data_IF_205747407274
#
_entry.id   IF_205747407274
#
_cell.length_a   1.000
_cell.length_b   1.000
_cell.length_c   1.000
_cell.angle_alpha   90.00
_cell.angle_beta   90.00
_cell.angle_gamma   90.00
#
_symmetry.space_group_name_H-M   'P 1'
#
loop_
_entity.id
_entity.type
_entity.pdbx_description
1 polymer ?
#
# COMPACT_ATOMS: atom_id res chain seq x y z
N UNK A 1 7.79 6.79 29.84
CA UNK A 1 8.27 7.34 28.61
C UNK A 1 7.52 6.81 27.66
N UNK A 2 6.93 7.89 26.61
CA UNK A 2 6.70 7.18 25.64
C UNK A 2 7.60 6.47 24.79
N UNK A 3 7.56 5.69 23.61
CA UNK A 3 8.20 4.89 22.39
C UNK A 3 8.90 6.57 21.91
N UNK A 4 9.75 6.59 21.63
CA UNK A 4 10.41 7.61 20.70
C UNK A 4 10.55 7.32 19.54
N UNK A 5 9.56 7.78 18.46
CA UNK A 5 9.06 7.62 17.28
C UNK A 5 10.66 8.25 16.52
N UNK A 6 11.61 7.84 16.19
CA UNK A 6 12.93 8.25 15.86
C UNK A 6 13.31 7.03 14.41
N UNK A 7 12.87 8.00 13.48
CA UNK A 7 13.57 7.73 12.52
C UNK A 7 13.35 8.61 11.29
N UNK A 8 13.45 10.07 11.01
CA UNK A 8 13.44 11.45 10.21
C UNK A 8 12.27 10.60 8.59
N UNK A 9 11.72 10.72 8.55
CA UNK A 9 11.05 10.57 6.79
C UNK A 9 12.33 11.04 5.65
N UNK A 10 13.09 12.39 6.24
CA UNK A 10 14.43 12.42 5.03
C UNK A 10 15.81 11.64 5.42
N UNK A 11 15.78 10.61 6.26
CA UNK A 11 16.84 9.55 6.51
C UNK A 11 16.56 8.04 5.77
N UNK A 12 14.99 7.60 6.04
CA UNK A 12 14.52 7.14 5.07
C UNK A 12 14.03 7.09 3.19
N UNK A 13 13.86 9.08 3.28
CA UNK A 13 14.15 9.26 1.82
C UNK A 13 15.54 9.20 1.61
N UNK A 14 16.81 9.06 1.88
CA UNK A 14 18.15 9.59 1.65
C UNK A 14 18.16 7.85 1.31
N UNK A 15 17.88 7.14 2.23
CA UNK A 15 18.98 5.70 1.88
C UNK A 15 17.88 4.86 0.76
N UNK A 16 17.00 5.46 0.81
CA UNK A 16 16.08 4.79 -0.72
C UNK A 16 15.87 5.61 -1.63
N UNK A 17 16.64 7.03 -1.56
CA UNK A 17 17.40 7.65 -2.76
C UNK A 17 18.77 7.06 -3.27
N UNK A 18 18.75 6.42 -2.31
CA UNK A 18 20.65 5.50 -2.58
C UNK A 18 20.83 4.24 -2.83
N UNK A 19 19.15 3.97 -2.48
CA UNK A 19 19.35 2.60 -2.92
C UNK A 19 18.29 2.40 -4.27
N UNK A 20 17.45 3.47 -4.56
CA UNK A 20 17.07 3.80 -5.80
C UNK A 20 17.65 4.38 -6.75
N UNK A 21 18.86 4.79 -6.82
CA UNK A 21 19.81 5.21 -7.55
C UNK A 21 20.73 4.28 -8.21
N UNK A 22 20.47 2.80 -7.89
CA UNK A 22 21.61 1.84 -8.15
C UNK A 22 20.33 0.89 -8.75
N UNK A 23 19.23 0.58 -9.03
CA UNK A 23 18.19 0.38 -9.55
C UNK A 23 16.81 0.62 -9.27
N UNK A 24 16.06 1.26 -10.18
CA UNK A 24 15.05 1.75 -10.30
C UNK A 24 13.87 0.77 -9.68
N UNK A 25 13.45 0.07 -8.83
CA UNK A 25 12.46 -1.02 -8.46
C UNK A 25 11.03 -0.01 -9.10
N UNK A 26 10.38 -1.12 -9.92
CA UNK A 26 9.29 -0.33 -10.74
C UNK A 26 8.26 -0.37 -10.23
N UNK A 27 7.73 -0.96 -9.15
CA UNK A 27 6.85 -0.94 -8.29
C UNK A 27 7.12 -1.04 -6.76
N UNK A 28 7.07 -0.62 -5.63
CA UNK A 28 7.54 -0.78 -4.29
C UNK A 28 6.21 -0.58 -3.68
N UNK A 29 5.87 -1.73 -2.45
CA UNK A 29 4.50 -1.54 -1.76
C UNK A 29 5.31 -1.78 -0.22
N UNK A 30 4.37 -1.47 0.72
CA UNK A 30 5.33 -0.80 2.39
C UNK A 30 4.11 -1.42 3.29
N UNK A 31 4.52 -2.65 4.14
CA UNK A 31 3.39 -2.60 5.31
C UNK A 31 4.07 -3.43 6.03
N UNK A 32 3.65 -2.83 7.50
CA UNK A 32 4.45 -3.29 9.07
C UNK A 32 5.55 -3.15 8.60
N UNK A 33 6.43 -1.91 8.59
CA UNK A 33 7.57 -2.10 8.64
C UNK A 33 8.66 -2.71 7.64
N UNK A 34 7.98 -2.69 6.52
CA UNK A 34 8.64 -4.13 5.17
C UNK A 34 8.96 -3.06 4.14
N UNK A 35 9.45 -3.78 3.45
CA UNK A 35 8.77 -3.01 2.05
C UNK A 35 9.22 -3.79 1.05
N UNK A 36 8.57 -4.38 -0.03
CA UNK A 36 8.65 -5.07 -1.22
C UNK A 36 9.41 -4.16 -2.02
N UNK A 37 9.87 -4.45 -3.01
CA UNK A 37 11.05 -3.82 -3.90
C UNK A 37 10.82 -5.08 -4.91
N UNK A 38 10.35 -4.49 -6.34
CA UNK A 38 10.01 -5.54 -7.63
C UNK A 38 10.71 -4.52 -8.69
N UNK A 39 11.59 -5.56 -9.00
CA UNK A 39 12.84 -5.07 -10.05
C UNK A 39 11.98 -6.26 -11.32
N UNK A 40 11.39 -5.09 -12.67
CA UNK A 40 11.37 -5.75 -14.49
C UNK A 40 12.56 -6.00 -14.91
N UNK A 41 13.13 -7.11 -14.87
CA UNK A 41 13.91 -8.00 -15.58
C UNK A 41 12.71 -8.41 -16.81
N UNK A 42 13.55 -8.64 -18.46
CA UNK A 42 12.60 -8.79 -19.20
C UNK A 42 12.37 -10.42 -19.48
N UNK A 43 12.94 -11.25 -18.63
CA UNK A 43 12.52 -12.51 -18.01
C UNK A 43 12.02 -13.43 -17.11
N UNK A 44 12.54 -12.88 -16.06
CA UNK A 44 11.75 -13.05 -14.65
C UNK A 44 11.77 -11.83 -13.36
N UNK A 45 10.95 -11.29 -13.36
CA UNK A 45 10.68 -10.09 -12.28
C UNK A 45 11.25 -10.89 -11.20
N UNK A 46 11.83 -10.07 -10.00
CA UNK A 46 12.28 -10.15 -8.51
C UNK A 46 12.02 -9.57 -7.82
N UNK A 47 11.15 -10.20 -6.79
CA UNK A 47 10.94 -9.78 -5.92
C UNK A 47 12.06 -9.42 -4.77
N UNK A 48 12.15 -8.66 -3.95
CA UNK A 48 12.64 -8.23 -2.70
C UNK A 48 12.13 -7.84 -2.01
N UNK A 49 11.65 -8.60 -0.70
CA UNK A 49 11.10 -8.14 0.91
C UNK A 49 12.52 -7.54 1.51
N UNK A 50 12.43 -6.38 1.68
CA UNK A 50 13.33 -5.77 2.65
C UNK A 50 13.03 -5.38 4.06
N UNK A 51 13.86 -5.38 5.36
CA UNK A 51 13.29 -4.65 6.55
C UNK A 51 14.64 -3.41 6.23
N UNK A 52 14.02 -2.15 6.61
CA UNK A 52 14.94 -1.01 6.32
C UNK A 52 15.67 -0.70 7.86
N UNK A 53 14.95 -1.50 8.89
CA UNK A 53 15.54 -1.71 10.22
C UNK A 53 16.66 -1.86 10.47
N UNK A 54 16.29 -3.27 9.92
CA UNK A 54 17.43 -4.45 10.00
C UNK A 54 19.27 -4.55 8.99
N UNK A 55 18.17 -4.02 7.91
CA UNK A 55 18.72 -4.42 6.80
C UNK A 55 18.23 -5.71 5.92
N UNK A 56 17.81 -6.27 7.01
CA UNK A 56 17.56 -8.11 6.44
C UNK A 56 16.59 -8.11 5.49
N UNK A 57 16.74 -8.96 4.33
CA UNK A 57 16.48 -8.78 2.76
C UNK A 57 16.04 -10.38 2.43
N UNK A 58 15.01 -10.65 1.74
CA UNK A 58 14.75 -11.72 1.48
C UNK A 58 14.23 -11.60 -0.13
N UNK A 59 14.80 -13.06 -1.12
CA UNK A 59 14.75 -12.50 -2.45
C UNK A 59 13.25 -13.85 -3.08
N UNK A 60 12.65 -13.30 -3.70
CA UNK A 60 11.60 -14.40 -4.13
C UNK A 60 11.45 -14.49 -5.91
N UNK A 61 11.40 -15.65 -6.43
CA UNK A 61 11.41 -15.59 -7.93
C UNK A 61 9.99 -15.51 -7.84
N UNK A 62 9.75 -15.10 -9.25
CA UNK A 62 8.04 -14.77 -9.64
C UNK A 62 7.59 -16.65 -9.45
N UNK A 63 6.31 -16.54 -9.23
CA UNK A 63 5.34 -17.71 -9.47
C UNK A 63 5.64 -18.22 -11.28
N UNK A 64 5.30 -19.74 -11.85
CA UNK A 64 5.43 -19.63 -12.88
C UNK A 64 4.17 -19.74 -12.92
N UNK A 65 3.45 -18.48 -13.75
CA UNK A 65 2.48 -18.13 -14.45
C UNK A 65 2.56 -17.66 -15.83
N UNK A 66 1.93 -17.99 -16.45
CA UNK A 66 2.53 -18.10 -18.16
C UNK A 66 1.37 -16.54 -18.93
N UNK A 67 2.06 -15.94 -19.66
CA UNK A 67 1.21 -14.91 -20.48
C UNK A 67 1.63 -13.90 -20.44
N UNK A 68 1.58 -13.64 -18.98
CA UNK A 68 1.54 -11.82 -18.33
C UNK A 68 2.19 -10.75 -18.74
N UNK A 69 1.92 -9.62 -19.11
CA UNK A 69 2.55 -8.60 -19.45
C UNK A 69 2.03 -7.45 -18.45
N UNK A 70 1.81 -7.71 -17.85
CA UNK A 70 1.16 -6.78 -16.53
C UNK A 70 0.81 -7.14 -14.99
N UNK A 71 1.61 -6.54 -13.93
CA UNK A 71 1.42 -7.11 -13.07
C UNK A 71 1.03 -6.71 -12.18
N UNK A 72 1.12 -6.40 -11.11
CA UNK A 72 1.36 -5.60 -9.70
C UNK A 72 1.16 -6.86 -8.75
N UNK A 73 2.02 -6.52 -7.30
CA UNK A 73 2.56 -7.37 -6.36
C UNK A 73 2.16 -6.41 -4.94
N UNK A 74 1.94 -6.88 -3.68
CA UNK A 74 2.44 -6.54 -2.59
C UNK A 74 2.18 -7.50 -1.42
N UNK A 75 2.91 -7.02 -0.55
CA UNK A 75 3.24 -7.36 0.24
C UNK A 75 2.25 -7.31 1.78
N UNK A 76 2.29 -8.33 2.68
CA UNK A 76 1.46 -8.55 3.62
C UNK A 76 2.12 -8.80 5.09
N UNK A 77 1.88 -8.72 6.14
CA UNK A 77 2.44 -9.10 7.85
C UNK A 77 0.78 -10.54 7.84
N UNK A 78 2.00 -11.89 8.30
CA UNK A 78 1.20 -12.72 8.67
C UNK A 78 1.62 -13.34 9.96
N UNK A 79 2.12 -12.41 10.73
CA UNK A 79 2.14 -12.83 12.17
C UNK A 79 1.01 -12.65 12.56
N UNK A 80 0.49 -13.78 14.02
CA UNK A 80 -0.67 -13.95 14.98
C UNK A 80 -0.15 -12.56 15.64
N UNK A 81 -1.36 -11.51 16.23
CA UNK A 81 -1.70 -11.15 16.59
C UNK A 81 -0.86 -10.17 16.73
N UNK A 82 -0.91 -9.72 15.00
CA UNK A 82 0.43 -8.46 14.66
C UNK A 82 0.00 -7.37 15.74
N UNK A 83 0.60 -6.29 16.66
CA UNK A 83 0.15 -5.32 17.13
C UNK A 83 1.15 -4.36 16.27
N UNK A 84 0.22 -3.88 15.36
CA UNK A 84 1.21 -3.33 14.06
C UNK A 84 2.20 -2.42 13.66
N UNK A 85 3.38 -2.56 14.38
CA UNK A 85 4.97 -2.11 13.99
C UNK A 85 6.28 -2.84 14.93
N UNK A 86 5.93 -4.08 15.23
CA UNK A 86 7.13 -4.80 15.59
C UNK A 86 7.01 -6.26 14.95
N UNK A 87 6.30 -6.35 13.85
CA UNK A 87 6.11 -7.25 12.95
C UNK A 87 7.33 -7.47 11.77
N UNK A 88 8.09 -6.80 12.06
CA UNK A 88 9.07 -6.86 10.61
C UNK A 88 9.98 -8.23 11.17
N UNK A 89 10.35 -8.38 12.13
CA UNK A 89 10.54 -9.36 12.16
C UNK A 89 9.95 -11.23 11.99
N UNK A 90 8.34 -11.16 11.79
CA UNK A 90 7.77 -11.83 12.02
C UNK A 90 7.57 -12.87 10.27
N UNK A 91 6.85 -14.21 10.20
CA UNK A 91 6.06 -13.89 8.84
C UNK A 91 5.91 -13.29 8.01
N UNK A 92 5.81 -13.01 6.43
CA UNK A 92 5.18 -12.41 5.77
C UNK A 92 4.64 -13.21 4.56
N UNK A 93 3.44 -12.57 4.25
CA UNK A 93 3.21 -12.91 2.63
C UNK A 93 3.66 -12.18 1.43
N UNK A 94 3.48 -12.62 0.28
CA UNK A 94 3.59 -11.47 -0.61
C UNK A 94 2.15 -11.94 -1.83
N UNK A 95 1.83 -11.69 -2.40
CA UNK A 95 0.98 -11.61 -3.58
C UNK A 95 1.05 -10.84 -4.69
N UNK A 96 1.15 -11.96 -5.69
CA UNK A 96 1.69 -11.58 -7.08
C UNK A 96 0.17 -11.84 -7.85
N UNK A 97 0.05 -10.60 -8.74
CA UNK A 97 -1.14 -10.55 -9.36
C UNK A 97 -0.97 -10.20 -10.77
N UNK A 98 -1.59 -10.32 -12.05
CA UNK A 98 -1.00 -10.49 -13.28
C UNK A 98 -2.24 -10.94 -14.33
N UNK A 99 -2.59 -9.90 -15.28
CA UNK A 99 -3.36 -9.60 -16.53
C UNK A 99 -2.62 -10.06 -17.51
N UNK A 100 -3.66 -11.19 -18.27
CA UNK A 100 -2.93 -11.89 -19.36
C UNK A 100 -4.40 -11.30 -20.04
N UNK A 101 -4.03 -10.35 -21.15
CA UNK A 101 -4.41 -9.94 -22.11
C UNK A 101 -5.36 -10.60 -23.28
N UNK A 102 -4.35 -11.49 -23.58
CA UNK A 102 -4.33 -12.50 -24.90
C UNK A 102 -5.48 -13.80 -24.81
N UNK A 103 -5.51 -13.88 -23.47
CA UNK A 103 -6.48 -14.62 -22.49
C UNK A 103 -8.03 -14.10 -21.85
N UNK A 104 -8.15 -12.49 -21.56
CA UNK A 104 -9.05 -12.31 -20.88
C UNK A 104 -9.19 -12.68 -19.41
N UNK A 105 -7.86 -13.04 -18.61
CA UNK A 105 -7.94 -13.44 -17.33
C UNK A 105 -6.74 -13.22 -16.59
N UNK A 106 -7.15 -13.17 -15.77
CA UNK A 106 -5.94 -12.36 -13.92
C UNK A 106 -6.18 -13.61 -13.78
N UNK A 107 -4.76 -13.68 -12.98
CA UNK A 107 -4.38 -14.46 -11.76
C UNK A 107 -3.85 -14.10 -10.71
N UNK A 108 -3.79 -14.96 -9.83
CA UNK A 108 -3.25 -14.46 -8.82
C UNK A 108 -2.15 -15.25 -8.04
N UNK A 109 -1.42 -15.78 -7.30
CA UNK A 109 -0.75 -16.59 -6.68
C UNK A 109 -0.03 -15.80 -5.16
N UNK A 110 0.24 -16.45 -4.01
CA UNK A 110 0.66 -15.87 -2.77
C UNK A 110 1.88 -16.72 -2.35
N UNK A 111 2.75 -16.02 -2.15
CA UNK A 111 4.14 -16.64 -1.69
C UNK A 111 4.12 -16.31 0.03
N UNK A 112 4.07 -17.59 0.30
CA UNK A 112 4.35 -17.87 2.33
C UNK A 112 6.06 -18.05 2.80
N UNK A 113 6.54 -17.03 3.03
CA UNK A 113 7.55 -16.73 3.84
C UNK A 113 8.15 -17.79 5.10
N UNK A 114 6.44 -18.95 5.37
CA UNK A 114 6.77 -19.86 6.34
C UNK A 114 7.24 -21.39 5.78
N UNK A 115 6.62 -21.32 4.57
CA UNK A 115 6.72 -22.74 3.96
C UNK A 115 7.82 -22.07 2.53
N UNK A 116 8.29 -21.26 2.50
CA UNK A 116 8.87 -20.66 1.40
C UNK A 116 8.16 -20.73 0.11
N UNK A 117 7.20 -21.03 -0.63
CA UNK A 117 6.47 -21.76 -1.57
C UNK A 117 5.15 -20.62 -1.97
N UNK A 118 5.10 -20.50 -2.80
CA UNK A 118 3.75 -20.08 -4.07
C UNK A 118 2.81 -20.91 -3.34
N UNK A 119 1.63 -20.82 -3.53
CA UNK A 119 0.15 -21.14 -3.64
C UNK A 119 0.31 -21.66 -5.08
N UNK A 120 -0.89 -22.42 -5.70
CA UNK A 120 -1.22 -22.87 -6.76
C UNK A 120 -2.19 -21.61 -6.92
N UNK A 121 -2.05 -20.93 -8.71
CA UNK A 121 -2.61 -19.73 -9.13
C UNK A 121 -4.08 -20.43 -9.23
N UNK A 122 -4.79 -18.94 -8.81
CA UNK A 122 -6.06 -18.81 -8.50
C UNK A 122 -6.16 -17.67 -9.75
N UNK A 123 -7.18 -17.90 -10.97
CA UNK A 123 -7.61 -17.48 -12.12
C UNK A 123 -9.33 -17.09 -11.79
N UNK A 124 -9.51 -15.60 -12.35
CA UNK A 124 -10.48 -15.71 -12.93
C UNK A 124 -10.47 -15.02 -14.53
N UNK A 125 -11.61 -14.98 -15.11
CA UNK A 125 -12.30 -14.29 -16.39
C UNK A 125 -12.29 -12.71 -15.86
N UNK A 126 -11.39 -12.15 -17.01
CA UNK A 126 -12.06 -10.44 -17.26
C UNK A 126 -12.38 -10.19 -18.56
N UNK A 127 -12.98 -9.13 -19.05
CA UNK A 127 -13.53 -8.95 -19.67
C UNK A 127 -12.55 -8.85 -21.37
N UNK A 128 -12.47 -9.40 -22.02
CA UNK A 128 -11.52 -9.82 -23.62
C UNK A 128 -11.48 -8.53 -24.36
N UNK A 129 -10.32 -8.57 -25.10
CA UNK A 129 -9.69 -8.24 -26.43
C UNK A 129 -10.07 -6.80 -27.07
N UNK A 130 -11.22 -6.48 -27.12
CA UNK A 130 -11.53 -5.07 -27.54
C UNK A 130 -10.88 -4.01 -27.09
N UNK A 131 -10.54 -4.50 -25.54
CA UNK A 131 -9.95 -3.83 -24.33
C UNK A 131 -8.91 -3.64 -23.58
N UNK A 132 -7.99 -2.92 -23.87
CA UNK A 132 -6.74 -2.71 -22.82
C UNK A 132 -6.86 -2.98 -21.17
N UNK A 133 -6.20 -3.76 -20.60
CA UNK A 133 -6.82 -3.73 -19.13
C UNK A 133 -5.48 -3.86 -18.58
N UNK A 134 -5.41 -2.24 -17.65
CA UNK A 134 -4.14 -2.74 -17.05
C UNK A 134 -4.23 -2.18 -15.31
N UNK A 135 -3.61 -2.54 -14.33
CA UNK A 135 -3.39 -2.10 -13.16
C UNK A 135 -3.27 -0.27 -12.79
N UNK A 136 -3.86 0.31 -12.15
CA UNK A 136 -3.38 1.72 -11.78
C UNK A 136 -2.09 1.65 -11.15
N UNK A 137 -1.47 2.08 -11.16
CA UNK A 137 0.02 2.58 -10.48
C UNK A 137 -0.41 2.79 -8.68
N UNK A 138 -1.60 2.83 -8.42
CA UNK A 138 -1.97 3.12 -6.56
C UNK A 138 -1.49 1.63 -6.35
N UNK A 139 -1.60 1.56 -4.84
CA UNK A 139 -1.19 0.76 -3.63
C UNK A 139 -2.26 -0.25 -4.07
N UNK A 140 -2.60 -1.30 -3.60
CA UNK A 140 -3.26 -2.51 -3.02
C UNK A 140 -4.03 -1.84 -1.89
N UNK A 141 -5.07 -2.61 -1.37
CA UNK A 141 -5.43 -2.31 -0.01
C UNK A 141 -6.11 -3.76 0.72
N UNK A 142 -5.43 -3.76 1.91
CA UNK A 142 -6.11 -5.00 2.90
C UNK A 142 -7.26 -4.49 3.51
N UNK A 143 -8.63 -5.59 2.94
CA UNK A 143 -9.78 -5.62 4.17
C UNK A 143 -10.05 -7.01 3.96
N UNK A 144 -9.98 -7.06 5.87
CA UNK A 144 -10.16 -8.29 6.18
C UNK A 144 -9.00 -9.20 5.96
N UNK A 145 -9.76 -10.37 5.56
CA UNK A 145 -8.27 -11.78 4.95
C UNK A 145 -8.56 -11.50 3.09
N UNK A 146 -8.85 -10.27 2.59
CA UNK A 146 -8.63 -9.78 1.36
C UNK A 146 -8.23 -8.97 0.61
N UNK A 147 -7.09 -8.87 -0.21
CA UNK A 147 -6.56 -7.58 -0.98
C UNK A 147 -7.40 -7.33 -1.74
N UNK A 148 -7.32 -5.98 -2.18
CA UNK A 148 -8.27 -5.32 -3.50
C UNK A 148 -6.62 -4.47 -4.24
N UNK A 149 -7.00 -5.01 -5.84
CA UNK A 149 -6.11 -4.13 -6.54
C UNK A 149 -6.80 -3.89 -7.57
N UNK A 150 -6.91 -2.01 -8.02
CA UNK A 150 -7.28 -1.02 -8.83
C UNK A 150 -7.15 -1.47 -10.39
N UNK A 151 -8.06 -2.12 -11.26
CA UNK A 151 -7.48 -2.04 -12.53
C UNK A 151 -8.43 -0.97 -13.61
N UNK A 152 -8.09 -0.54 -14.61
CA UNK A 152 -8.91 -0.02 -15.48
C UNK A 152 -8.86 -0.63 -17.37
N UNK A 153 -9.93 -0.34 -17.54
CA UNK A 153 -10.02 -0.78 -19.40
C UNK A 153 -10.01 0.26 -19.99
N UNK A 154 -9.19 0.66 -20.86
CA UNK A 154 -9.19 1.31 -21.83
C UNK A 154 -9.56 1.06 -23.60
N UNK A 155 -10.02 1.82 -24.23
CA UNK A 155 -10.34 1.49 -25.78
C UNK A 155 -9.81 2.89 -26.19
N UNK A 156 -8.81 3.17 -27.25
CA UNK A 156 -9.03 3.82 -28.37
C UNK A 156 -8.45 5.01 -27.43
N UNK A 157 -6.98 5.09 -26.32
CA UNK A 157 -6.63 5.51 -25.65
C UNK A 157 -7.69 6.90 -24.37
N UNK A 158 -8.72 5.94 -24.27
CA UNK A 158 -9.57 6.35 -23.65
C UNK A 158 -10.12 5.27 -22.62
N UNK A 159 -10.27 5.74 -20.86
CA UNK A 159 -10.63 4.75 -20.21
C UNK A 159 -11.70 4.24 -20.12
N UNK A 160 -12.51 3.34 -20.30
CA UNK A 160 -13.96 2.81 -20.17
C UNK A 160 -14.55 2.04 -19.56
N UNK A 161 -13.61 2.00 -18.20
CA UNK A 161 -14.11 0.94 -16.97
C UNK A 161 -12.77 0.86 -15.89
N UNK A 162 -13.60 1.23 -14.77
CA UNK A 162 -12.87 1.04 -13.86
C UNK A 162 -13.25 -0.53 -12.96
N UNK A 163 -12.41 -1.26 -13.06
CA UNK A 163 -13.17 -2.98 -11.50
C UNK A 163 -11.70 -2.88 -10.88
N UNK A 164 -12.16 -3.81 -10.21
CA UNK A 164 -11.14 -4.19 -9.00
C UNK A 164 -10.95 -5.70 -8.72
N UNK A 165 -9.81 -6.13 -9.13
CA UNK A 165 -10.07 -7.33 -8.74
C UNK A 165 -9.60 -7.71 -7.42
N UNK A 166 -10.44 -8.67 -6.52
CA UNK A 166 -10.32 -9.18 -5.30
C UNK A 166 -9.36 -10.41 -5.06
N UNK A 167 -8.83 -10.66 -4.01
CA UNK A 167 -7.79 -11.80 -3.97
C UNK A 167 -8.44 -12.38 -2.57
N UNK A 168 -8.76 -13.36 -2.20
CA UNK A 168 -9.39 -13.75 -0.86
C UNK A 168 -8.12 -14.73 -1.07
N UNK A 169 -7.16 -14.63 0.37
CA UNK A 169 -5.92 -15.30 0.88
C UNK A 169 -6.50 -16.37 1.70
N UNK A 170 -7.82 -15.99 2.68
CA UNK A 170 -8.46 -17.81 3.07
C UNK A 170 -8.75 -18.86 2.12
N UNK A 171 -9.62 -18.29 0.98
CA UNK A 171 -9.70 -19.33 0.00
C UNK A 171 -9.16 -19.25 -1.22
N UNK A 172 -7.70 -18.80 -1.23
CA UNK A 172 -7.01 -18.69 -2.05
C UNK A 172 -7.78 -18.34 -3.78
N UNK A 173 -8.77 -17.47 -3.55
CA UNK A 173 -9.38 -17.43 -4.93
C UNK A 173 -9.48 -15.75 -5.20
N UNK A 174 -9.27 -16.06 -6.75
CA UNK A 174 -9.56 -14.57 -7.33
C UNK A 174 -11.09 -14.20 -7.89
N UNK A 175 -11.50 -13.22 -7.65
CA UNK A 175 -12.93 -12.66 -8.68
C UNK A 175 -12.65 -11.21 -8.89
N UNK A 176 -13.68 -10.77 -9.97
CA UNK A 176 -13.30 -9.54 -9.80
C UNK A 176 -14.94 -8.71 -9.53
N UNK A 177 -14.64 -7.16 -8.96
CA UNK A 177 -15.54 -6.33 -9.14
C UNK A 177 -16.09 -5.72 -9.61
N UNK A 178 -16.52 -5.89 -10.68
CA UNK A 178 -17.42 -4.30 -11.25
C UNK A 178 -18.08 -2.91 -10.45
N UNK A 179 -17.33 -1.78 -11.15
CA UNK A 179 -17.73 -0.66 -10.28
C UNK A 179 -18.73 -0.16 -11.66
N UNK A 180 -20.07 0.55 -10.77
CA UNK A 180 -21.13 0.92 -11.10
C UNK A 180 -21.36 2.28 -12.48
N UNK A 181 -21.55 2.03 -13.66
CA UNK A 181 -20.63 3.13 -14.14
C UNK A 181 -21.74 4.75 -14.40
N UNK A 182 -23.04 4.54 -13.41
CA UNK A 182 -24.01 5.36 -13.60
C UNK A 182 -23.60 5.86 -12.29
N UNK A 183 -22.88 5.36 -10.98
CA UNK A 183 -22.73 6.38 -9.87
C UNK A 183 -21.24 6.92 -9.87
N UNK A 184 -20.40 6.50 -10.49
CA UNK A 184 -19.13 7.09 -10.38
C UNK A 184 -18.68 7.68 -11.80
N UNK A 185 -18.97 8.97 -11.57
CA UNK A 185 -18.81 9.69 -12.34
C UNK A 185 -17.09 9.74 -12.72
N UNK A 186 -16.70 9.66 -13.98
CA UNK A 186 -15.15 9.06 -14.35
C UNK A 186 -15.06 10.49 -14.28
N UNK A 187 -14.29 10.58 -12.61
CA UNK A 187 -13.86 12.01 -12.32
C UNK A 187 -12.57 12.26 -12.17
N UNK A 188 -11.51 10.88 -12.40
CA UNK A 188 -10.03 10.98 -12.12
C UNK A 188 -9.78 10.37 -13.34
N UNK A 189 -8.24 10.54 -13.54
CA UNK A 189 -7.57 10.03 -14.89
C UNK A 189 -6.47 8.65 -13.68
N UNK A 190 -6.92 9.27 -12.02
CA UNK A 190 -6.45 8.15 -11.30
C UNK A 190 -6.77 7.77 -9.92
N UNK A 191 -7.90 7.16 -9.96
CA UNK A 191 -8.50 7.11 -8.38
C UNK A 191 -7.54 5.56 -8.24
N UNK A 192 -8.02 6.14 -6.62
CA UNK A 192 -7.76 4.92 -5.45
C UNK A 192 -8.34 4.62 -4.52
N UNK A 193 -7.54 3.35 -4.29
CA UNK A 193 -8.51 2.51 -3.22
C UNK A 193 -7.88 2.71 -1.32
N UNK A 194 -8.94 3.00 -0.71
CA UNK A 194 -9.06 2.92 0.78
C UNK A 194 -9.75 2.47 1.73
N UNK A 195 -9.29 1.74 2.69
CA UNK A 195 -9.79 1.67 3.87
C UNK A 195 -10.08 2.21 5.56
N UNK A 196 -11.67 2.56 5.12
CA UNK A 196 -11.84 3.46 6.05
C UNK A 196 -11.43 2.89 7.59
N UNK A 197 -11.77 3.55 9.10
CA UNK A 197 -11.56 3.35 10.12
C UNK A 197 -12.30 2.34 10.79
N UNK A 198 -13.65 1.91 10.05
CA UNK A 198 -14.18 0.62 10.55
C UNK A 198 -14.41 -0.34 9.20
N UNK A 199 -12.86 -0.20 8.78
CA UNK A 199 -12.72 -1.26 7.79
C UNK A 199 -13.48 -1.47 6.29
N UNK A 200 -14.49 -0.67 6.25
CA UNK A 200 -14.98 -0.38 5.00
C UNK A 200 -13.93 -0.29 3.78
N UNK A 201 -14.40 -0.88 2.77
CA UNK A 201 -13.30 -0.93 1.26
C UNK A 201 -13.84 0.67 0.91
N UNK A 202 -13.31 1.10 0.46
CA UNK A 202 -13.79 2.49 -0.23
C UNK A 202 -12.94 2.77 -1.44
N UNK A 203 -13.36 3.68 -2.51
CA UNK A 203 -13.12 4.27 -3.80
C UNK A 203 -12.67 5.67 -3.96
N UNK A 204 -12.08 6.26 -4.20
CA UNK A 204 -12.05 7.85 -3.96
C UNK A 204 -11.15 8.31 -5.35
N UNK A 205 -12.33 9.37 -5.63
CA UNK A 205 -12.22 9.80 -7.01
C UNK A 205 -11.78 11.38 -6.87
N UNK A 206 -10.82 12.18 -7.64
CA UNK A 206 -11.06 13.67 -8.07
C UNK A 206 -11.36 14.29 -9.08
N UNK A 207 -12.02 15.02 -8.97
CA UNK A 207 -12.44 15.67 -10.68
C UNK A 207 -12.11 16.92 -10.35
N UNK A 208 -10.73 17.58 -10.88
CA UNK A 208 -10.67 18.85 -10.74
C UNK A 208 -10.37 18.95 -9.23
N UNK A 209 -11.26 19.56 -8.49
CA UNK A 209 -10.91 19.97 -7.10
C UNK A 209 -11.88 19.17 -6.47
N UNK A 210 -13.14 18.41 -7.04
CA UNK A 210 -14.33 17.87 -6.12
C UNK A 210 -13.90 16.31 -5.86
N UNK A 211 -13.19 16.18 -4.93
CA UNK A 211 -12.92 15.07 -4.24
C UNK A 211 -14.20 14.01 -3.54
N UNK A 212 -14.91 12.97 -4.24
CA UNK A 212 -15.17 12.47 -4.01
C UNK A 212 -14.76 10.73 -3.45
N UNK A 213 -15.64 10.34 -1.97
CA UNK A 213 -15.78 9.07 -1.74
C UNK A 213 -16.69 8.33 -1.81
N UNK A 214 -16.46 6.65 -2.38
CA UNK A 214 -17.58 6.17 -2.54
C UNK A 214 -17.16 4.75 -1.65
N UNK A 215 -17.61 4.17 -0.77
CA UNK A 215 -17.82 3.11 0.05
C UNK A 215 -18.76 2.20 -0.59
N UNK A 216 -17.85 1.06 0.41
CA UNK A 216 -18.43 -0.53 -0.46
C UNK A 216 -19.38 -0.87 0.59
N UNK A 217 -20.73 -1.22 0.86
CA UNK A 217 -21.60 -1.76 1.78
C UNK A 217 -22.17 -2.95 1.74
N UNK A 218 -22.71 -4.18 2.30
CA UNK A 218 -22.98 -5.09 2.28
C UNK A 218 -24.70 -5.13 3.01
N UNK A 219 -25.65 -5.02 2.37
CA UNK A 219 -27.25 -5.18 2.53
C UNK A 219 -27.07 -6.16 3.37
N UNK A 220 -28.34 -5.92 4.21
CA UNK A 220 -29.19 -6.96 5.13
C UNK A 220 -29.50 -8.60 4.78
N UNK A 221 -29.31 -8.25 3.19
CA UNK A 221 -29.84 -9.53 2.79
C UNK A 221 -28.87 -10.10 1.44
N UNK A 222 -27.24 -9.59 1.77
CA UNK A 222 -26.05 -10.07 1.63
C UNK A 222 -25.67 -9.36 0.35
N UNK A 223 -26.07 -8.24 -0.24
CA UNK A 223 -26.00 -7.51 -1.48
C UNK A 223 -25.00 -6.98 -1.58
N UNK A 224 -23.81 -6.69 -2.04
CA UNK A 224 -22.93 -5.33 -2.06
C UNK A 224 -23.09 -4.16 -3.35
N UNK A 225 -23.30 -3.39 -2.68
CA UNK A 225 -23.11 -2.04 -3.32
C UNK A 225 -22.28 -0.42 -3.05
N UNK A 226 -22.13 0.19 -3.79
CA UNK A 226 -21.74 1.51 -3.07
C UNK A 226 -22.70 2.28 -3.07
N UNK A 227 -22.54 3.00 -1.77
CA UNK A 227 -23.76 4.05 -1.20
C UNK A 227 -23.41 4.99 -0.36
N UNK A 228 -22.27 4.90 -0.29
CA UNK A 228 -22.03 6.43 0.27
C UNK A 228 -20.54 7.07 0.21
N UNK A 229 -20.87 8.75 -0.31
CA UNK A 229 -20.54 9.68 -1.15
C UNK A 229 -20.27 10.44 0.36
N UNK A 230 -18.80 11.17 0.23
CA UNK A 230 -18.85 12.32 0.84
C UNK A 230 -18.23 13.34 -0.12
N UNK A 231 -18.61 14.16 -0.46
CA UNK A 231 -17.91 15.27 -1.83
C UNK A 231 -17.41 16.23 -1.14
N UNK A 232 -15.91 16.66 -1.13
CA UNK A 232 -14.99 17.70 -0.53
C UNK A 232 -14.82 18.76 -1.72
N UNK A 233 -15.18 20.16 -1.85
CA UNK A 233 -14.21 20.94 -2.54
C UNK A 233 -12.85 21.08 -2.00
N UNK A 234 -12.04 20.16 -2.34
CA UNK A 234 -10.31 20.60 -2.13
C UNK A 234 -10.23 22.16 -2.10
N UNK A 235 -10.20 23.28 -3.04
CA UNK A 235 -10.88 24.18 -3.11
C UNK A 235 -10.64 25.47 -2.24
N UNK A 236 -12.07 25.04 -1.71
CA UNK A 236 -12.81 25.82 -0.96
C UNK A 236 -12.72 25.35 0.95
N UNK A 237 -12.95 23.88 0.99
CA UNK A 237 -13.09 23.63 2.32
C UNK A 237 -11.87 22.95 2.46
N UNK A 238 -10.72 22.69 2.44
CA UNK A 238 -9.46 22.33 2.49
C UNK A 238 -7.76 22.93 2.10
N UNK A 239 -8.19 23.96 1.35
CA UNK A 239 -7.15 24.90 0.68
C UNK A 239 -7.40 26.66 0.09
N UNK A 240 -6.38 27.07 0.51
CA UNK A 240 -6.48 28.24 -0.40
C UNK A 240 -5.22 27.90 -1.71
N UNK A 241 -6.03 26.65 -2.75
CA UNK A 241 -5.79 26.53 -3.74
C UNK A 241 -5.80 27.43 -4.59
N UNK A 242 -4.80 28.31 -5.35
CA UNK A 242 -4.60 29.56 -5.97
C UNK A 242 -5.25 28.93 -7.35
N UNK A 243 -5.78 29.79 -8.71
CA UNK A 243 -5.71 28.85 -9.50
C UNK A 243 -4.54 28.45 -10.80
N UNK A 244 -4.75 26.94 -10.22
CA UNK A 244 -3.58 26.34 -10.79
C UNK A 244 -4.49 26.08 -12.00
N UNK A 245 -2.83 26.08 -12.94
CA UNK A 245 -3.19 25.92 -14.26
C UNK A 245 -3.14 23.74 -14.42
N UNK A 246 -2.74 23.10 -13.87
CA UNK A 246 -2.70 21.89 -13.80
C UNK A 246 -3.73 21.21 -12.55
N UNK A 247 -4.54 20.81 -12.44
CA UNK A 247 -5.23 19.95 -11.54
C UNK A 247 -4.58 19.09 -10.30
N UNK A 248 -4.93 19.28 -9.33
CA UNK A 248 -4.16 18.24 -8.12
C UNK A 248 -4.65 16.54 -8.81
N UNK A 249 -3.49 15.63 -8.02
CA UNK A 249 -3.80 14.10 -7.90
C UNK A 249 -3.95 13.22 -7.05
N UNK A 250 -4.89 12.48 -6.91
CA UNK A 250 -4.42 11.76 -5.42
C UNK A 250 -3.33 10.69 -5.73
N UNK A 251 -2.23 10.65 -4.65
CA UNK A 251 -1.20 9.83 -4.55
C UNK A 251 -0.96 8.81 -3.24
N UNK A 252 -2.49 8.44 -2.73
CA UNK A 252 -2.52 7.30 -1.91
C UNK A 252 -3.68 7.05 -1.22
N UNK A 253 -3.40 6.38 -0.12
CA UNK A 253 -3.97 6.61 1.40
C UNK A 253 -3.52 6.00 2.25
N UNK A 254 -3.86 5.83 3.52
CA UNK A 254 -2.78 5.28 4.44
C UNK A 254 -4.19 4.34 5.22
N UNK A 255 -4.54 2.99 5.18
CA UNK A 255 -5.48 1.68 5.63
C UNK A 255 -6.02 1.93 6.95
N UNK A 256 -6.94 2.19 7.27
CA UNK A 256 -7.61 2.15 8.59
C UNK A 256 -7.92 3.54 9.14
N UNK A 257 -7.29 4.54 8.47
CA UNK A 257 -7.19 5.74 8.79
C UNK A 257 -8.37 6.55 8.15
N UNK A 258 -8.55 6.48 7.21
CA UNK A 258 -9.37 7.93 6.35
C UNK A 258 -8.34 8.96 6.20
N UNK A 259 -6.96 8.53 6.19
CA UNK A 259 -6.04 9.88 5.29
C UNK A 259 -5.93 9.07 4.50
N UNK A 260 -5.91 10.64 2.90
CA UNK A 260 -5.68 10.26 2.06
C UNK A 260 -4.57 11.44 1.46
N UNK A 261 -3.53 11.10 0.42
CA UNK A 261 -2.83 12.04 0.09
C UNK A 261 -3.07 12.74 -1.46
N UNK A 262 -2.80 14.21 -1.24
CA UNK A 262 -2.62 14.75 -2.82
C UNK A 262 -1.87 15.58 -3.12
N UNK A 263 -1.63 15.52 -4.46
CA UNK A 263 -0.19 15.77 -5.10
C UNK A 263 -0.90 16.91 -5.98
N UNK A 264 -0.11 18.35 -5.50
CA UNK A 264 -1.05 19.68 -6.43
C UNK A 264 0.18 19.69 -6.74
N UNK A 265 0.59 20.66 -7.85
CA UNK A 265 1.91 21.82 -8.02
C UNK A 265 2.32 22.61 -7.26
N UNK A 266 1.75 22.51 -5.99
CA UNK A 266 2.30 23.61 -4.81
C UNK A 266 3.63 22.51 -3.99
N UNK A 267 2.75 21.02 -4.38
CA UNK A 267 3.20 20.29 -3.19
C UNK A 267 2.53 19.14 -2.57
N UNK A 268 2.71 18.20 -2.07
CA UNK A 268 1.94 17.12 -1.10
C UNK A 268 1.21 17.13 0.06
N UNK A 269 -0.08 17.17 0.02
CA UNK A 269 -0.97 17.10 1.56
C UNK A 269 -1.84 15.56 1.72
N UNK A 270 -1.43 15.70 2.50
CA UNK A 270 -2.06 14.74 4.24
C UNK A 270 -3.49 15.36 4.19
N UNK A 271 -4.82 14.66 3.84
CA UNK A 271 -5.89 15.29 3.97
C UNK A 271 -6.63 13.98 5.00
N UNK A 272 -7.18 14.30 6.36
CA UNK A 272 -7.76 13.67 6.84
C UNK A 272 -10.25 14.15 6.34
N UNK A 273 -9.88 12.71 5.83
CA UNK A 273 -11.40 13.29 5.23
C UNK A 273 -12.33 13.35 6.63
N UNK A 274 -11.98 12.61 7.62
CA UNK A 274 -13.11 12.74 8.80
C UNK A 274 -13.13 14.38 9.72
N UNK A 275 -12.03 14.86 9.39
CA UNK A 275 -12.04 16.03 10.41
C UNK A 275 -12.00 17.21 9.15
N UNK A 276 -12.25 16.97 7.53
CA UNK A 276 -11.92 17.72 6.62
C UNK A 276 -10.89 18.60 7.05
N UNK A 277 -9.72 17.97 7.11
CA UNK A 277 -8.55 19.05 7.59
C UNK A 277 -7.31 18.57 6.53
N UNK A 278 -6.55 19.28 6.64
CA UNK A 278 -5.55 19.38 5.18
C UNK A 278 -3.93 19.94 6.19
N UNK A 279 -2.70 18.76 5.80
CA UNK A 279 -1.51 19.64 5.81
C UNK A 279 -0.71 19.17 5.03
N UNK A 280 -0.02 20.47 4.91
CA UNK A 280 0.66 20.15 4.06
C UNK A 280 2.57 19.13 4.52
N UNK A 281 2.66 18.39 3.59
CA UNK A 281 3.91 17.44 4.03
C UNK A 281 5.26 17.80 3.15
N UNK A 282 5.03 18.25 2.04
CA UNK A 282 6.47 18.80 0.71
C UNK A 282 5.74 19.78 0.15
N UNK A 283 6.69 20.49 -0.17
CA UNK A 283 6.68 21.81 -1.20
C UNK A 283 7.34 20.93 -2.51
N UNK A 284 8.82 19.68 -2.24
CA UNK A 284 9.34 19.68 -3.44
C UNK A 284 8.64 18.17 -3.85
N UNK A 285 8.11 17.55 -3.19
CA UNK A 285 6.83 16.53 -4.08
C UNK A 285 5.72 16.97 -4.01
N UNK A 286 5.98 17.43 -6.31
CA UNK A 286 4.73 18.53 -6.44
C UNK A 286 4.32 18.05 -7.94
N UNK A 287 2.80 18.05 -8.29
CA UNK A 287 2.67 17.26 -9.63
C UNK A 287 3.68 17.82 -11.18
N UNK A 288 3.76 16.89 -11.51
CA UNK A 288 4.19 17.37 -13.07
C UNK A 288 3.50 17.09 -14.14
N UNK A 289 3.08 16.94 -15.23
CA UNK A 289 2.46 16.83 -16.64
C UNK A 289 2.92 14.95 -17.06
N UNK A 290 4.08 15.43 -17.02
CA UNK A 290 4.70 13.98 -17.16
C UNK A 290 4.86 12.45 -16.18
N UNK A 291 4.98 13.17 -15.15
CA UNK A 291 5.45 12.40 -13.65
C UNK A 291 4.57 11.83 -13.04
N UNK A 292 3.78 10.68 -13.07
CA UNK A 292 2.77 10.49 -12.18
C UNK A 292 3.45 10.01 -10.69
N UNK A 293 3.02 9.93 -9.49
CA UNK A 293 3.54 9.78 -8.32
C UNK A 293 2.78 9.18 -7.47
N UNK A 294 2.63 7.77 -6.97
CA UNK A 294 2.35 6.84 -6.13
C UNK A 294 2.92 7.23 -4.10
N UNK A 295 2.07 7.03 -3.90
CA UNK A 295 2.79 7.60 -2.26
C UNK A 295 2.76 6.32 -0.83
N UNK A 296 3.53 5.58 -1.27
CA UNK A 296 3.27 4.17 0.28
C UNK A 296 4.21 4.34 1.38
N UNK A 297 2.99 5.24 2.04
CA UNK A 297 3.27 5.36 3.75
C UNK A 297 3.91 4.01 4.50
N UNK A 298 5.10 4.24 4.45
CA UNK A 298 6.14 3.09 5.20
C UNK A 298 5.33 4.11 7.01
N UNK A 299 5.35 2.90 7.92
CA UNK A 299 5.43 3.22 9.16
C UNK A 299 5.95 1.82 9.87
N UNK A 300 6.61 2.34 10.96
CA UNK A 300 7.68 0.99 11.69
C UNK A 300 8.11 1.97 13.16
N UNK A 301 7.84 0.85 14.29
CA UNK A 301 8.50 1.19 15.31
C UNK A 301 9.76 0.63 15.80
N UNK A 302 10.58 1.54 16.25
CA UNK A 302 11.86 1.07 16.82
C UNK A 302 11.99 0.86 18.17
N UNK A 303 12.01 -0.38 18.55
CA UNK A 303 12.35 -1.16 19.80
C UNK A 303 14.33 -1.48 20.02
N UNK A 304 14.88 -0.56 20.87
CA UNK A 304 16.00 -0.08 21.03
C UNK A 304 15.87 -2.03 21.81
N UNK A 305 16.93 -2.76 21.80
CA UNK A 305 17.16 -3.97 22.74
C UNK A 305 17.30 -3.69 23.74
N UNK A 306 16.42 -3.90 25.13
CA UNK A 306 17.45 -3.16 26.51
C UNK A 306 18.40 -4.05 26.66
N UNK A 307 19.44 -2.81 27.27
CA UNK A 307 21.09 -3.24 27.71
C UNK A 307 20.32 -4.26 28.84
N UNK A 308 20.62 -5.10 28.75
CA UNK A 308 21.16 -6.38 29.96
C UNK A 308 22.56 -5.99 30.48
N UNK A 309 21.48 -5.30 31.54
CA UNK A 309 22.47 -4.64 32.69
C UNK A 309 23.47 -5.89 33.60
N UNK A 310 24.33 -6.39 32.80
CA UNK A 310 25.36 -7.14 33.85
C UNK A 310 25.44 -6.63 35.47
N UNK A 311 24.60 -7.32 36.15
CA UNK A 311 24.74 -7.09 37.39
C UNK A 311 25.83 -8.23 37.72
N UNK A 312 26.74 -7.16 37.74
CA UNK A 312 28.42 -7.95 38.35
C UNK A 312 27.93 -7.99 40.64
N UNK A 313 27.62 -9.13 40.31
CA UNK A 313 27.54 -9.84 42.16
C UNK A 313 28.73 -9.43 42.56
N UNK A 314 29.01 -7.88 43.21
CA UNK A 314 30.14 -7.93 44.02
C UNK A 314 29.94 -8.59 45.68
N UNK A 315 30.46 -10.20 45.37
CA UNK A 315 30.74 -10.85 46.67
C UNK A 315 31.85 -10.17 47.76
N UNK A 316 31.15 -9.30 48.25
CA UNK A 316 31.92 -8.73 49.61
C UNK A 316 31.75 -10.20 50.44
N UNK A 317 33.37 -10.87 50.62
CA UNK A 317 33.79 -11.39 51.62
C UNK A 317 34.65 -10.66 51.72
N UNK A 318 34.78 -10.21 53.57
CA UNK A 318 35.84 -10.19 54.31
C UNK A 318 35.47 -9.05 55.47
N UNK A 319 35.51 -10.23 56.42
CA UNK A 319 35.57 -9.05 58.06
C UNK A 319 34.91 -9.82 59.20
N UNK A 320 35.46 -10.54 59.20
CA UNK A 320 35.90 -11.52 61.04
C UNK A 320 36.92 -11.74 61.08
N UNK A 321 37.82 -11.12 61.99
CA UNK A 321 39.05 -11.08 62.98
C UNK A 321 39.28 -10.73 63.76
N UNK A 322 39.39 -11.64 65.24
CA UNK A 322 39.33 -10.52 66.41
C UNK A 322 40.53 -9.67 66.67
N UNK A 323 40.79 -9.47 68.10
CA UNK A 323 40.68 -9.61 69.29
C UNK A 323 40.87 -8.60 70.11
N UNK A 324 40.30 -8.59 71.30
CA UNK A 324 40.81 -7.64 72.66
C UNK A 324 40.87 -6.03 72.69
N UNK A 325 40.33 -5.68 73.91
CA UNK A 325 39.73 -5.07 74.81
C UNK A 325 38.75 -3.90 75.25
#
# INVERSE_FOLDING_TARGET
>A
MPPRLVRELGEIEELVEETLTRLLPDEPDCRHGRVLLSYKDDNQPTFVVWDPITGGQTVLCRPEMSGASRWQASLLCAADSCIHGDCHSGPFVVVFVTLDEQEGVATASAYSSETSTWCSPALTAVAPFEEEIDFYDSPSVLVGDALYFLVFREQDDEVIEDSILKYDLGKSCLSEILLPEEEVERASNNPILMVGEDGRLGITHLFFYCLSVWWREVDPDGVASWTQRIDIDLKTDLFPLGNFSIPPELGGSVEGTGIIFVISKVGTYMIDLKSQSSKRLSSKLYHHLNVRWSLFPYVSFYYPPAVAGVVAESSSEAGHGNEEA
#
